data_IF_050403089937
#
_entry.id   IF_050403089937
#
_cell.length_a   1.000
_cell.length_b   1.000
_cell.length_c   1.000
_cell.angle_alpha   90.00
_cell.angle_beta   90.00
_cell.angle_gamma   90.00
#
_symmetry.space_group_name_H-M   'P 1'
#
loop_
_entity.id
_entity.type
_entity.pdbx_description
1 polymer ?
#
# COMPACT_ATOMS: atom_id res chain seq x y z
N UNK A 1 31.92 -9.56 -11.14
CA UNK A 1 30.56 -10.22 -11.52
C UNK A 1 29.40 -9.93 -10.02
N UNK A 2 29.20 -8.50 -9.96
CA UNK A 2 28.77 -8.53 -8.17
C UNK A 2 27.58 -8.39 -8.02
N UNK A 3 27.17 -10.06 -7.54
CA UNK A 3 25.97 -10.69 -7.23
C UNK A 3 25.84 -9.89 -6.05
N UNK A 4 24.45 -9.71 -5.64
CA UNK A 4 23.65 -9.07 -4.63
C UNK A 4 22.28 -10.14 -4.09
N UNK A 5 22.58 -10.67 -2.89
CA UNK A 5 21.62 -11.87 -3.01
C UNK A 5 21.68 -12.91 -3.02
N UNK A 6 22.27 -13.05 -4.11
CA UNK A 6 22.60 -14.54 -5.24
C UNK A 6 21.88 -13.90 -6.56
N UNK A 7 21.56 -12.58 -6.56
CA UNK A 7 20.75 -12.44 -8.00
C UNK A 7 21.94 -11.06 -8.69
N UNK A 8 21.63 -10.96 -10.06
CA UNK A 8 22.48 -10.38 -11.21
C UNK A 8 22.19 -9.15 -10.17
N UNK A 9 23.26 -7.59 -10.22
CA UNK A 9 22.66 -6.59 -9.62
C UNK A 9 21.67 -5.91 -10.06
N UNK A 10 21.49 -5.83 -11.47
CA UNK A 10 20.89 -5.26 -12.47
C UNK A 10 19.08 -5.70 -11.59
N UNK A 11 18.97 -7.24 -11.95
CA UNK A 11 17.39 -7.44 -11.22
C UNK A 11 17.09 -7.61 -9.77
N UNK A 12 18.53 -7.60 -8.78
CA UNK A 12 18.21 -6.69 -7.44
C UNK A 12 17.96 -5.36 -7.38
N UNK A 13 18.40 -4.40 -8.11
CA UNK A 13 17.95 -3.02 -8.63
C UNK A 13 17.13 -2.83 -9.33
N UNK A 14 16.24 -3.59 -10.32
CA UNK A 14 15.19 -3.54 -10.55
C UNK A 14 14.37 -3.77 -9.57
N UNK A 15 14.59 -5.04 -8.96
CA UNK A 15 13.03 -5.40 -7.42
C UNK A 15 13.20 -4.49 -6.26
N UNK A 16 14.09 -4.41 -5.99
CA UNK A 16 14.21 -2.72 -5.03
C UNK A 16 13.38 -1.49 -5.70
N UNK A 17 13.76 -1.31 -6.85
CA UNK A 17 12.75 -0.13 -7.69
C UNK A 17 11.32 -0.42 -7.66
N UNK A 18 11.11 -1.68 -7.60
CA UNK A 18 9.84 -1.02 -7.99
C UNK A 18 9.18 -1.50 -6.36
N UNK A 19 9.89 -2.32 -5.51
CA UNK A 19 9.07 -2.32 -4.03
C UNK A 19 9.45 -1.75 -3.30
N UNK A 20 10.51 -0.54 -3.90
CA UNK A 20 10.06 1.02 -3.24
C UNK A 20 9.56 1.82 -3.91
N UNK A 21 8.56 2.14 -5.25
CA UNK A 21 7.78 2.74 -5.42
C UNK A 21 6.17 2.13 -4.86
N UNK A 22 5.90 0.84 -5.14
CA UNK A 22 4.76 0.27 -3.76
C UNK A 22 4.69 0.57 -2.42
N UNK A 23 5.97 0.37 -1.92
CA UNK A 23 6.04 1.15 -0.91
C UNK A 23 5.82 1.96 -0.79
N UNK A 24 6.17 3.30 -1.12
CA UNK A 24 5.64 4.88 -1.19
C UNK A 24 4.33 4.88 -1.75
N UNK A 25 3.79 4.01 -2.51
CA UNK A 25 2.17 4.23 -2.74
C UNK A 25 2.18 3.85 -1.68
N UNK A 26 1.92 2.42 -1.15
CA UNK A 26 1.09 1.93 0.13
C UNK A 26 1.12 2.97 1.46
N UNK A 27 2.38 3.87 1.18
CA UNK A 27 2.39 4.56 2.75
C UNK A 27 1.62 6.24 2.61
N UNK A 28 2.05 6.32 1.47
CA UNK A 28 1.32 7.82 0.97
C UNK A 28 -0.12 7.62 0.88
N UNK A 29 -0.88 7.26 -0.73
CA UNK A 29 -1.92 7.04 -0.90
C UNK A 29 -2.27 6.32 -0.25
N UNK A 30 -2.38 4.77 0.91
CA UNK A 30 -3.04 4.17 1.77
C UNK A 30 -3.78 5.33 2.72
N UNK A 31 -2.70 6.36 2.78
CA UNK A 31 -3.25 6.94 4.22
C UNK A 31 -4.68 7.43 3.81
N UNK A 32 -4.62 8.50 2.04
CA UNK A 32 -5.65 8.90 1.54
C UNK A 32 -7.12 7.96 1.40
N UNK A 33 -6.83 7.01 1.10
CA UNK A 33 -7.75 6.08 0.98
C UNK A 33 -8.37 5.96 2.21
N UNK A 34 -7.64 5.62 3.50
CA UNK A 34 -8.34 5.58 4.48
C UNK A 34 -9.06 6.42 5.45
N UNK A 35 -8.66 7.71 4.64
CA UNK A 35 -9.01 9.17 5.21
C UNK A 35 -10.66 9.09 4.58
N UNK A 36 -10.59 8.65 3.35
CA UNK A 36 -11.71 8.37 2.66
C UNK A 36 -12.88 7.81 3.21
N UNK A 37 -12.18 6.33 3.55
CA UNK A 37 -13.00 5.44 4.02
C UNK A 37 -13.62 5.98 5.23
N UNK A 38 -12.87 6.70 5.89
CA UNK A 38 -13.33 7.39 7.52
C UNK A 38 -14.10 8.73 7.30
N UNK A 39 -14.66 9.03 5.94
CA UNK A 39 -15.35 10.02 5.30
C UNK A 39 -16.82 9.59 6.13
N UNK A 40 -17.12 8.20 5.64
CA UNK A 40 -18.52 7.60 5.60
C UNK A 40 -18.95 7.69 6.79
N UNK A 41 -18.04 7.70 8.00
CA UNK A 41 -18.48 7.39 9.75
C UNK A 41 -18.88 8.99 10.03
N UNK A 42 -18.17 9.76 8.82
CA UNK A 42 -18.64 11.12 9.51
C UNK A 42 -20.41 12.05 9.30
N UNK A 43 -21.16 12.32 10.25
CA UNK A 43 -22.56 12.78 10.55
C UNK A 43 -22.28 14.06 9.69
N UNK A 44 -21.21 14.89 10.21
CA UNK A 44 -21.25 16.62 9.54
C UNK A 44 -21.28 16.56 8.63
N UNK A 45 -21.53 17.53 7.54
CA UNK A 45 -21.01 18.23 6.26
C UNK A 45 -19.83 18.69 6.46
N UNK A 46 -19.74 19.36 7.46
CA UNK A 46 -18.49 20.00 8.27
C UNK A 46 -17.18 19.25 8.25
N UNK A 47 -17.47 18.49 8.78
CA UNK A 47 -16.06 17.53 9.00
C UNK A 47 -16.05 16.65 7.78
N UNK A 48 -16.86 16.34 6.56
CA UNK A 48 -16.44 15.95 5.57
C UNK A 48 -15.51 16.78 4.90
N UNK A 49 -15.95 17.80 5.11
CA UNK A 49 -15.66 19.17 4.17
C UNK A 49 -14.18 18.97 4.34
N UNK A 50 -13.69 19.00 5.70
CA UNK A 50 -12.90 19.28 6.27
C UNK A 50 -11.69 17.94 6.23
N UNK A 51 -12.30 17.08 6.03
CA UNK A 51 -11.49 15.75 5.35
C UNK A 51 -11.20 15.79 4.14
N UNK A 52 -11.87 16.45 3.02
CA UNK A 52 -11.80 16.24 1.79
C UNK A 52 -10.83 17.66 1.69
N UNK A 53 -10.62 18.55 2.61
CA UNK A 53 -9.93 19.39 2.19
C UNK A 53 -8.06 19.02 2.37
N UNK A 54 -8.56 18.09 3.46
CA UNK A 54 -7.18 17.36 3.74
C UNK A 54 -6.21 16.48 2.94
N UNK A 55 -7.12 16.21 2.01
CA UNK A 55 -6.80 15.31 0.63
C UNK A 55 -6.23 16.38 -0.44
N UNK A 56 -6.62 17.33 -0.96
CA UNK A 56 -6.57 18.34 -2.16
C UNK A 56 -5.55 18.75 -2.35
N UNK A 57 -4.00 18.80 -1.74
CA UNK A 57 -3.23 19.26 -2.07
C UNK A 57 -2.08 18.25 -2.21
N UNK A 58 -2.72 16.60 -1.79
CA UNK A 58 -1.24 15.54 -1.79
C UNK A 58 -1.94 14.14 -2.59
N UNK A 59 -3.09 14.14 -3.02
CA UNK A 59 -3.55 13.24 -3.29
C UNK A 59 -3.29 12.99 -4.66
N UNK A 60 -3.00 13.77 -5.74
CA UNK A 60 -2.87 13.55 -7.05
C UNK A 60 -1.21 12.86 -7.04
N UNK A 61 -0.58 13.65 -6.48
CA UNK A 61 0.88 13.23 -6.09
C UNK A 61 1.28 11.74 -5.47
N UNK A 62 0.40 12.11 -4.65
CA UNK A 62 0.62 10.21 -3.99
C UNK A 62 0.32 9.01 -5.18
N UNK A 63 -0.37 9.39 -5.86
CA UNK A 63 -1.31 8.67 -7.09
C UNK A 63 0.03 8.27 -8.24
N UNK A 64 1.31 9.34 -8.17
CA UNK A 64 2.08 8.99 -9.01
C UNK A 64 3.09 7.76 -9.06
N UNK A 65 3.24 7.60 -7.44
CA UNK A 65 4.20 6.23 -7.00
C UNK A 65 3.35 4.43 -7.58
N UNK A 66 2.06 4.87 -7.77
CA UNK A 66 1.17 3.68 -8.54
C UNK A 66 1.95 3.53 -10.18
N UNK A 67 1.23 4.56 -10.25
CA UNK A 67 2.36 4.50 -11.93
C UNK A 67 3.59 4.18 -12.15
N UNK A 68 4.45 5.16 -11.33
CA UNK A 68 5.60 4.34 -11.69
C UNK A 68 5.95 3.00 -11.10
N UNK A 69 5.32 2.50 -10.19
CA UNK A 69 5.27 1.08 -10.01
C UNK A 69 4.51 0.15 -10.91
N UNK A 70 3.39 0.46 -11.93
CA UNK A 70 3.11 -0.44 -12.90
C UNK A 70 3.90 -0.35 -14.09
N UNK A 71 4.57 1.02 -14.50
CA UNK A 71 4.84 1.50 -15.79
C UNK A 71 6.67 0.45 -15.76
N UNK A 72 7.08 0.91 -14.12
CA UNK A 72 7.97 -0.07 -14.16
C UNK A 72 8.15 -1.46 -14.06
N UNK A 73 7.19 -2.17 -13.84
CA UNK A 73 7.07 -3.23 -13.99
C UNK A 73 6.66 -3.91 -15.44
N UNK A 74 6.14 -2.95 -16.03
CA UNK A 74 6.24 -3.15 -17.36
C UNK A 74 7.57 -3.00 -17.97
N UNK A 75 7.82 -2.25 -17.74
CA UNK A 75 9.49 -2.05 -18.30
C UNK A 75 10.50 -2.59 -17.61
N UNK A 76 10.82 -3.09 -16.63
CA UNK A 76 11.37 -3.85 -16.07
C UNK A 76 11.61 -5.04 -15.67
N UNK A 77 9.91 -5.72 -15.85
CA UNK A 77 9.77 -7.34 -15.80
C UNK A 77 8.37 -7.31 -16.61
N UNK A 78 8.41 -7.12 -18.00
CA UNK A 78 7.39 -7.28 -18.99
C UNK A 78 6.64 -8.86 -18.82
N UNK A 79 7.37 -9.87 -18.58
CA UNK A 79 6.65 -11.44 -18.33
C UNK A 79 5.57 -11.43 -17.31
N UNK A 80 6.53 -10.33 -16.05
CA UNK A 80 5.43 -10.43 -14.98
C UNK A 80 4.49 -9.84 -15.52
N UNK A 81 4.49 -8.52 -16.17
CA UNK A 81 3.51 -7.66 -15.75
C UNK A 81 2.40 -8.15 -17.00
N UNK A 82 2.84 -9.01 -17.87
CA UNK A 82 1.80 -9.83 -19.01
C UNK A 82 0.96 -10.61 -18.31
N UNK A 83 1.71 -12.27 -17.28
CA UNK A 83 0.84 -12.89 -16.09
C UNK A 83 0.14 -12.08 -14.74
N UNK A 84 0.51 -11.11 -14.44
CA UNK A 84 0.18 -10.67 -13.27
C UNK A 84 -1.38 -9.89 -14.18
N UNK A 85 -1.19 -9.28 -15.17
CA UNK A 85 -2.28 -7.70 -15.61
C UNK A 85 -3.37 -9.47 -16.36
N UNK A 86 -2.88 -10.37 -17.20
CA UNK A 86 -4.16 -11.26 -17.01
C UNK A 86 -4.80 -11.99 -15.94
N UNK A 87 -3.99 -12.04 -15.08
CA UNK A 87 -4.66 -12.58 -13.85
C UNK A 87 -5.73 -11.84 -12.99
N UNK A 88 -5.50 -10.90 -12.64
CA UNK A 88 -5.45 -9.66 -11.96
C UNK A 88 -6.78 -8.31 -12.79
N UNK A 89 -7.18 -8.63 -14.18
CA UNK A 89 -7.76 -7.48 -15.05
C UNK A 89 -8.89 -7.28 -14.43
N UNK A 90 -9.81 -7.79 -14.09
CA UNK A 90 -11.00 -7.31 -13.00
C UNK A 90 -10.78 -6.32 -11.95
N UNK A 91 -9.52 -6.44 -10.64
CA UNK A 91 -9.24 -5.89 -9.77
C UNK A 91 -8.08 -4.79 -10.27
N UNK A 92 -7.69 -4.72 -10.80
CA UNK A 92 -6.98 -3.64 -11.67
C UNK A 92 -7.52 -2.71 -12.13
N UNK A 93 -8.82 -3.18 -13.10
CA UNK A 93 -9.77 -2.41 -13.89
C UNK A 93 -10.48 -1.25 -12.77
N UNK A 94 -11.03 -2.39 -12.00
CA UNK A 94 -12.18 -2.04 -10.79
C UNK A 94 -11.55 -0.66 -9.95
N UNK A 95 -9.60 -0.97 -9.61
CA UNK A 95 -9.08 0.05 -8.72
C UNK A 95 -8.97 1.06 -9.09
N UNK A 96 -8.51 1.21 -10.79
CA UNK A 96 -8.02 2.35 -11.61
C UNK A 96 -9.29 3.06 -11.55
N UNK A 97 -10.78 2.53 -12.25
CA UNK A 97 -11.76 3.42 -12.20
C UNK A 97 -12.31 3.91 -10.61
N UNK A 98 -12.26 3.47 -9.74
CA UNK A 98 -12.39 3.82 -7.87
C UNK A 98 -11.25 5.02 -7.87
N UNK A 99 -10.24 4.78 -8.40
CA UNK A 99 -9.25 5.94 -8.08
C UNK A 99 -9.59 7.34 -9.07
N UNK A 100 -10.32 7.11 -9.79
CA UNK A 100 -10.88 8.31 -11.07
C UNK A 100 -11.75 8.39 -10.15
N UNK A 101 -12.76 7.81 -9.83
CA UNK A 101 -14.00 8.50 -8.96
C UNK A 101 -13.43 8.96 -8.33
N UNK A 102 -12.40 9.19 -7.50
CA UNK A 102 -12.03 9.10 -5.90
C UNK A 102 -11.51 10.83 -6.07
N UNK A 103 -10.88 10.75 -7.08
CA UNK A 103 -10.13 11.77 -7.61
C UNK A 103 -11.42 13.24 -8.33
N UNK A 104 -12.01 12.76 -8.39
CA UNK A 104 -13.55 13.55 -9.19
C UNK A 104 -13.85 13.92 -7.51
N UNK A 105 -14.56 12.85 -6.58
CA UNK A 105 -14.67 13.00 -5.31
C UNK A 105 -13.84 14.07 -4.79
N UNK A 106 -12.99 14.07 -4.53
CA UNK A 106 -11.81 15.24 -4.43
C UNK A 106 -12.21 16.70 -4.67
N UNK A 107 -11.99 16.89 -6.00
CA UNK A 107 -12.15 18.36 -6.48
C UNK A 107 -13.15 18.49 -6.67
N UNK A 108 -14.02 18.10 -6.90
CA UNK A 108 -15.71 18.29 -7.70
C UNK A 108 -16.65 18.26 -6.62
N UNK A 109 -16.09 18.12 -5.52
CA UNK A 109 -17.47 17.77 -4.21
C UNK A 109 -18.45 18.85 -3.87
N UNK A 110 -17.80 20.64 -4.10
CA UNK A 110 -18.47 21.55 -4.00
C UNK A 110 -19.70 21.38 -5.28
N UNK A 111 -19.68 20.73 -5.98
CA UNK A 111 -21.23 20.55 -7.31
C UNK A 111 -22.00 20.02 -6.37
N UNK A 112 -21.91 18.72 -6.14
CA UNK A 112 -23.03 17.67 -6.07
C UNK A 112 -22.38 16.91 -4.22
N UNK A 113 -21.74 17.60 -2.67
CA UNK A 113 -21.54 17.06 -1.93
C UNK A 113 -22.23 15.35 -1.67
N UNK A 114 -23.24 15.16 -1.77
CA UNK A 114 -23.52 14.07 -0.99
C UNK A 114 -23.27 12.83 -2.08
N UNK A 115 -23.19 13.48 -3.39
CA UNK A 115 -22.43 12.11 -4.54
C UNK A 115 -20.78 12.05 -4.38
N UNK A 116 -20.32 13.34 -4.70
CA UNK A 116 -19.27 12.91 -3.99
C UNK A 116 -18.20 12.07 -2.83
N UNK A 117 -19.16 12.57 -1.30
CA UNK A 117 -18.63 11.76 -0.62
C UNK A 117 -19.00 10.36 -0.43
N UNK A 118 -19.80 10.12 -1.44
CA UNK A 118 -20.26 8.91 -1.53
C UNK A 118 -19.33 8.03 -2.81
N UNK A 119 -18.47 8.72 -3.10
CA UNK A 119 -18.09 8.25 -4.27
C UNK A 119 -16.40 8.51 -3.70
N UNK A 120 -16.08 9.14 -3.20
CA UNK A 120 -14.82 9.28 -2.32
C UNK A 120 -14.81 7.84 -1.61
N UNK A 121 -15.99 7.80 -0.67
CA UNK A 121 -15.94 6.84 0.25
C UNK A 121 -16.02 5.24 -0.19
N UNK A 122 -16.74 4.66 -1.33
CA UNK A 122 -16.91 4.05 -2.37
C UNK A 122 -15.54 3.67 -2.97
N UNK A 123 -14.73 4.72 -3.68
CA UNK A 123 -13.88 4.51 -4.40
C UNK A 123 -12.54 4.30 -3.73
N UNK A 124 -12.43 4.52 -2.61
CA UNK A 124 -11.72 3.99 -1.35
C UNK A 124 -11.74 2.83 -1.20
N UNK A 125 -13.25 2.29 -0.58
CA UNK A 125 -13.21 1.29 -0.14
C UNK A 125 -12.43 0.15 -0.99
N UNK A 126 -13.09 0.45 -2.46
CA UNK A 126 -13.12 -0.49 -3.85
C UNK A 126 -11.42 -0.66 -4.33
N UNK A 127 -11.09 0.44 -3.53
CA UNK A 127 -9.60 0.85 -4.23
C UNK A 127 -8.75 -0.13 -3.43
N UNK A 128 -8.77 0.08 -1.95
CA UNK A 128 -8.30 -0.44 -1.48
C UNK A 128 -8.69 -2.16 -0.79
N UNK A 129 -9.78 -2.43 -1.03
CA UNK A 129 -10.15 -3.91 -1.28
C UNK A 129 -9.17 -4.72 -2.12
N UNK A 130 -9.62 -3.89 -4.07
CA UNK A 130 -8.78 -4.47 -5.06
C UNK A 130 -7.32 -4.54 -5.22
N UNK A 131 -6.59 -3.41 -4.17
CA UNK A 131 -5.38 -3.90 -3.77
C UNK A 131 -5.23 -5.06 -2.87
N UNK A 132 -5.50 -5.51 -2.14
CA UNK A 132 -5.20 -6.18 -1.20
C UNK A 132 -5.79 -8.05 -1.65
N UNK A 133 -6.38 -7.84 -2.31
CA UNK A 133 -7.06 -8.71 -2.80
C UNK A 133 -5.76 -8.96 -4.02
N UNK A 134 -5.10 -8.21 -4.69
CA UNK A 134 -4.14 -8.40 -5.41
C UNK A 134 -3.30 -8.79 -4.99
N UNK A 135 -2.75 -8.30 -3.75
CA UNK A 135 -1.34 -8.80 -2.97
C UNK A 135 -1.51 -9.80 -2.69
N UNK A 136 -2.96 -10.30 -1.77
CA UNK A 136 -3.50 -11.58 -1.59
C UNK A 136 -3.14 -12.90 -2.71
N UNK A 137 -3.78 -12.42 -3.83
CA UNK A 137 -3.79 -13.59 -4.99
C UNK A 137 -1.75 -13.88 -5.59
N UNK A 138 -1.09 -12.69 -5.48
CA UNK A 138 0.23 -12.86 -5.87
C UNK A 138 0.87 -14.01 -4.46
N UNK A 139 0.15 -14.14 -3.26
CA UNK A 139 0.97 -14.70 -2.19
C UNK A 139 0.17 -16.24 -2.30
N UNK A 140 -1.01 -16.17 -2.55
CA UNK A 140 -1.28 -17.75 -2.67
C UNK A 140 -0.94 -18.36 -4.21
N UNK A 141 -0.59 -17.34 -5.30
CA UNK A 141 0.47 -18.04 -6.27
C UNK A 141 -0.89 -17.74 -7.46
N UNK A 142 -0.06 -17.01 -8.40
CA UNK A 142 -0.87 -17.38 -9.43
C UNK A 142 -1.02 -18.04 -10.23
N UNK A 143 -2.34 -19.00 -11.21
CA UNK A 143 -1.67 -19.91 -12.14
C UNK A 143 -1.11 -19.30 -13.33
N UNK A 144 -0.18 -19.84 -14.07
CA UNK A 144 1.05 -19.84 -14.50
C UNK A 144 1.81 -20.96 -15.24
N UNK A 145 2.29 -21.13 -16.97
CA UNK A 145 2.71 -22.21 -16.86
C UNK A 145 4.64 -21.57 -17.02
N UNK A 146 4.78 -20.47 -16.73
CA UNK A 146 5.84 -19.60 -16.18
C UNK A 146 5.95 -18.30 -18.02
N UNK A 147 5.31 -18.86 -18.45
CA UNK A 147 5.18 -17.52 -20.06
C UNK A 147 3.71 -16.55 -19.79
N UNK A 148 2.36 -17.47 -19.71
CA UNK A 148 1.19 -16.64 -19.73
C UNK A 148 0.40 -17.06 -18.36
N UNK A 149 -1.08 -16.50 -18.39
CA UNK A 149 -1.69 -17.07 -16.87
C UNK A 149 -1.96 -18.10 -17.74
N UNK A 150 -2.86 -18.99 -16.82
CA UNK A 150 -3.25 -20.51 -17.30
C UNK A 150 -4.65 -20.42 -16.01
N UNK A 151 -5.40 -19.54 -15.51
CA UNK A 151 -6.47 -19.46 -14.36
C UNK A 151 -7.51 -18.79 -14.87
N UNK A 152 -8.36 -18.85 -14.48
CA UNK A 152 -9.92 -19.01 -14.83
C UNK A 152 -10.29 -17.33 -14.67
N UNK A 153 -9.26 -16.36 -14.19
CA UNK A 153 -9.37 -15.04 -13.93
C UNK A 153 -10.48 -14.86 -12.78
N UNK A 154 -10.83 -15.59 -11.79
CA UNK A 154 -11.53 -15.69 -10.41
C UNK A 154 -11.07 -15.90 -9.31
N UNK A 155 -9.35 -16.11 -9.32
CA UNK A 155 -9.08 -16.37 -8.01
C UNK A 155 -8.60 -15.35 -7.22
N UNK A 156 -9.06 -14.34 -7.11
CA UNK A 156 -8.86 -12.98 -6.73
C UNK A 156 -9.97 -13.07 -5.44
N UNK A 157 -11.05 -13.50 -6.14
CA UNK A 157 -12.26 -13.66 -4.95
C UNK A 157 -11.96 -15.09 -3.62
N UNK A 158 -11.18 -15.57 -4.12
CA UNK A 158 -10.81 -17.13 -2.99
C UNK A 158 -10.86 -16.12 -1.45
N UNK A 159 -11.19 -17.16 -0.67
CA UNK A 159 -11.29 -16.62 0.88
C UNK A 159 -9.84 -15.78 1.22
N UNK A 160 -8.91 -16.38 1.21
CA UNK A 160 -7.28 -15.56 1.18
C UNK A 160 -7.20 -14.30 0.90
N UNK A 161 -7.17 -14.41 -0.59
CA UNK A 161 -6.90 -12.76 -1.39
C UNK A 161 -8.24 -11.83 -0.44
N UNK A 162 -9.59 -12.04 -0.47
CA UNK A 162 -10.99 -11.11 0.29
C UNK A 162 -10.11 -10.96 1.66
N UNK A 163 -9.59 -11.87 2.63
CA UNK A 163 -9.12 -11.76 3.61
C UNK A 163 -7.93 -10.78 3.78
N UNK A 164 -6.97 -10.43 2.04
CA UNK A 164 -5.61 -9.99 1.99
C UNK A 164 -6.48 -8.50 2.32
N UNK A 165 -7.78 -8.14 1.31
CA UNK A 165 -8.24 -7.27 1.13
C UNK A 165 -9.24 -6.85 2.14
N UNK A 166 -9.60 -7.07 3.07
CA UNK A 166 -9.98 -6.81 4.43
C UNK A 166 -9.21 -6.13 5.33
N UNK A 167 -7.83 -6.74 5.93
CA UNK A 167 -6.79 -6.40 6.29
C UNK A 167 -6.09 -5.43 5.49
N UNK A 168 -6.06 -5.00 4.90
CA UNK A 168 -5.70 -4.19 3.90
C UNK A 168 -6.44 -3.07 4.31
N UNK A 169 -7.99 -3.02 4.11
CA UNK A 169 -8.93 -1.81 4.43
C UNK A 169 -8.64 -1.22 6.06
N UNK A 170 -8.71 -2.45 7.26
CA UNK A 170 -8.28 -1.90 8.47
C UNK A 170 -7.27 -1.13 8.49
N UNK A 171 -6.31 -1.69 7.89
CA UNK A 171 -4.69 -1.27 8.29
C UNK A 171 -4.88 0.64 7.22
N UNK A 172 -5.77 0.35 6.24
CA UNK A 172 -5.44 1.81 5.76
C UNK A 172 -6.35 2.83 6.93
N UNK A 173 -7.64 2.12 7.14
CA UNK A 173 -8.32 2.83 8.17
C UNK A 173 -7.60 3.37 9.48
N UNK A 174 -6.63 2.49 9.94
CA UNK A 174 -6.03 2.96 10.67
C UNK A 174 -4.51 4.39 9.99
N UNK A 175 -4.36 4.04 9.52
CA UNK A 175 -3.61 5.04 8.62
C UNK A 175 -4.34 6.75 8.63
N UNK A 176 -5.45 6.39 7.69
CA UNK A 176 -6.04 7.31 7.78
C UNK A 176 -6.82 8.07 9.12
N UNK A 177 -6.85 7.61 10.33
CA UNK A 177 -7.31 7.90 11.54
C UNK A 177 -5.67 8.67 12.30
N UNK A 178 -4.74 7.68 11.92
CA UNK A 178 -3.72 9.01 11.97
C UNK A 178 -3.59 10.37 11.78
N UNK A 179 -3.54 10.53 10.36
CA UNK A 179 -3.68 11.25 9.58
C UNK A 179 -4.54 12.13 10.02
N UNK A 180 -5.82 11.92 10.22
CA UNK A 180 -6.90 12.93 10.54
C UNK A 180 -6.23 13.37 12.62
N UNK A 181 -5.61 12.49 12.66
CA UNK A 181 -5.61 13.02 14.24
C UNK A 181 -4.36 14.18 14.21
N UNK A 182 -3.63 14.03 12.86
CA UNK A 182 -2.25 14.81 12.60
C UNK A 182 -2.92 16.29 12.28
N UNK A 183 -3.59 16.17 11.35
CA UNK A 183 -3.89 17.00 10.61
C UNK A 183 -5.03 17.76 10.65
N UNK A 184 -6.26 17.51 11.52
CA UNK A 184 -7.60 18.02 11.66
C UNK A 184 -7.04 18.17 13.19
N UNK A 185 -8.21 19.01 13.51
CA UNK A 185 -8.62 19.93 15.37
C UNK A 185 -10.04 19.38 15.62
N UNK A 186 -9.84 20.05 17.33
CA UNK A 186 -11.23 19.72 17.58
C UNK A 186 -11.68 18.31 17.39
N UNK A 187 -13.09 18.56 17.16
CA UNK A 187 -13.92 16.93 17.60
C UNK A 187 -13.92 15.88 16.64
N UNK A 188 -12.81 16.43 15.62
CA UNK A 188 -13.12 15.46 14.52
C UNK A 188 -11.22 14.32 14.81
N UNK A 189 -10.05 15.61 15.32
CA UNK A 189 -9.07 14.98 15.59
C UNK A 189 -9.29 14.22 16.60
N UNK A 190 -9.95 14.10 17.51
CA UNK A 190 -10.72 13.85 19.43
C UNK A 190 -11.43 12.48 18.93
N UNK A 191 -11.98 12.16 18.11
CA UNK A 191 -12.75 11.16 17.68
C UNK A 191 -11.78 9.86 16.57
N UNK A 192 -11.30 10.86 16.05
CA UNK A 192 -9.64 9.83 15.11
C UNK A 192 -8.61 9.66 16.28
N UNK A 193 -8.27 10.04 16.95
CA UNK A 193 -7.59 9.59 18.07
C UNK A 193 -8.40 8.40 19.12
N UNK A 194 -9.28 8.96 19.11
CA UNK A 194 -9.75 7.71 20.02
C UNK A 194 -10.15 6.31 19.16
N UNK A 195 -10.30 6.52 18.21
CA UNK A 195 -10.56 5.51 16.93
C UNK A 195 -8.82 4.41 16.50
N UNK A 196 -8.02 5.17 17.01
CA UNK A 196 -6.55 4.52 16.73
C UNK A 196 -6.78 3.47 17.32
N UNK A 197 -6.87 3.03 19.15
CA UNK A 197 -6.26 1.83 19.81
C UNK A 197 -7.31 1.01 19.54
N UNK A 198 -8.56 1.11 18.75
CA UNK A 198 -9.49 0.31 18.50
C UNK A 198 -8.97 -0.34 17.16
N UNK A 199 -8.69 0.43 15.96
CA UNK A 199 -7.78 -0.21 14.90
C UNK A 199 -7.11 -0.28 14.87
N UNK A 200 -5.56 -0.15 15.24
CA UNK A 200 -4.67 -0.79 15.34
C UNK A 200 -4.78 -2.19 15.98
N UNK A 201 -5.46 -2.64 17.45
CA UNK A 201 -5.89 -3.80 17.66
C UNK A 201 -6.62 -4.68 16.81
N UNK A 202 -7.24 -4.46 16.18
CA UNK A 202 -7.92 -4.71 14.94
C UNK A 202 -7.03 -4.85 13.77
N UNK A 203 -6.20 -4.16 13.18
CA UNK A 203 -5.29 -3.96 12.35
C UNK A 203 -4.54 -5.67 12.63
N UNK A 204 -3.61 -5.21 14.00
CA UNK A 204 -2.71 -5.92 14.18
C UNK A 204 -3.07 -7.97 14.31
N UNK A 205 -4.46 -7.72 14.51
CA UNK A 205 -5.11 -8.89 14.85
C UNK A 205 -5.46 -9.58 13.76
N UNK A 206 -5.77 -9.07 12.50
CA UNK A 206 -5.68 -9.53 10.78
C UNK A 206 -4.66 -9.94 10.68
N UNK A 207 -3.44 -9.15 10.77
CA UNK A 207 -2.06 -8.77 10.06
C UNK A 207 -1.39 -10.28 11.05
N UNK A 208 -2.15 -10.50 11.96
CA UNK A 208 -1.36 -11.68 12.54
C UNK A 208 -2.21 -13.34 12.25
N UNK A 209 -3.49 -12.90 12.17
CA UNK A 209 -4.54 -14.13 10.65
C UNK A 209 -3.78 -14.30 10.09
N UNK A 210 -3.50 -13.24 9.11
CA UNK A 210 -2.77 -13.63 7.86
C UNK A 210 -1.34 -13.71 7.60
N UNK A 211 -0.72 -13.75 8.90
CA UNK A 211 0.89 -14.43 8.60
C UNK A 211 0.37 -15.84 9.27
N UNK A 212 -0.40 -16.15 9.89
CA UNK A 212 -0.59 -18.16 10.26
C UNK A 212 -1.59 -18.16 9.44
N UNK A 213 -1.78 -17.76 8.29
CA UNK A 213 -2.61 -18.09 7.52
C UNK A 213 -1.42 -18.55 6.20
N UNK A 214 -0.78 -17.62 5.83
CA UNK A 214 0.16 -17.12 4.49
C UNK A 214 1.02 -18.20 5.31
N UNK A 215 1.31 -18.80 6.36
CA UNK A 215 2.80 -20.14 6.79
C UNK A 215 1.94 -21.18 6.08
N UNK A 216 0.81 -21.42 6.28
CA UNK A 216 -0.06 -22.69 5.44
C UNK A 216 -0.10 -22.82 4.23
N UNK A 217 0.32 -21.51 3.46
CA UNK A 217 -0.46 -20.90 2.16
C UNK A 217 0.74 -22.49 1.03
N UNK A 218 2.23 -22.07 1.24
CA UNK A 218 2.92 -22.76 0.77
C UNK A 218 4.29 -22.97 1.68
N UNK A 219 5.03 -23.83 1.54
CA UNK A 219 6.32 -24.44 2.36
C UNK A 219 7.30 -23.06 2.13
N UNK A 220 7.80 -22.69 1.21
CA UNK A 220 8.61 -21.88 1.33
C UNK A 220 8.51 -20.34 1.97
N UNK A 221 7.17 -20.31 1.83
CA UNK A 221 6.68 -18.73 2.68
C UNK A 221 7.09 -19.09 4.16
N UNK A 222 6.27 -20.17 4.64
CA UNK A 222 6.88 -20.81 5.92
C UNK A 222 8.10 -20.72 6.09
N UNK A 223 9.24 -21.29 5.46
CA UNK A 223 10.59 -20.93 5.55
C UNK A 223 11.09 -19.79 5.70
N UNK A 224 10.57 -18.64 5.06
CA UNK A 224 10.95 -17.07 4.97
C UNK A 224 10.49 -17.22 6.38
N UNK A 225 9.31 -16.98 6.40
CA UNK A 225 8.79 -16.24 7.98
C UNK A 225 9.01 -16.80 8.80
N UNK A 226 9.58 -17.97 9.18
CA UNK A 226 10.03 -18.89 10.15
C UNK A 226 11.40 -18.77 10.77
N UNK A 227 12.13 -18.44 9.41
CA UNK A 227 13.63 -17.85 9.37
C UNK A 227 14.20 -16.64 10.59
N UNK A 228 14.67 -16.73 11.97
CA UNK A 228 14.87 -16.07 12.83
C UNK A 228 15.43 -14.89 12.23
N UNK A 229 16.43 -14.72 11.02
CA UNK A 229 17.20 -13.57 10.08
C UNK A 229 15.84 -12.64 9.78
N UNK A 230 14.25 -13.05 9.48
CA UNK A 230 13.16 -12.43 8.90
C UNK A 230 11.97 -11.69 10.00
N UNK A 231 11.82 -13.09 11.21
CA UNK A 231 11.03 -13.19 11.88
C UNK A 231 11.41 -11.89 13.14
N UNK A 232 12.68 -11.99 13.54
CA UNK A 232 13.04 -11.05 14.77
C UNK A 232 12.90 -9.85 14.08
N UNK A 233 13.49 -8.91 13.05
CA UNK A 233 13.27 -7.51 12.82
C UNK A 233 11.65 -7.46 12.69
N UNK A 234 11.17 -8.60 11.68
CA UNK A 234 9.35 -7.94 11.49
C UNK A 234 9.01 -7.67 12.66
N UNK A 235 9.24 -8.83 14.45
CA UNK A 235 8.58 -8.94 15.29
C UNK A 235 8.93 -7.50 15.82
N UNK A 236 10.00 -6.90 15.72
CA UNK A 236 11.07 -5.72 16.86
C UNK A 236 9.83 -4.68 16.16
N UNK A 237 10.21 -4.59 14.67
CA UNK A 237 9.47 -3.23 14.34
C UNK A 237 8.05 -3.23 14.34
N UNK A 238 7.38 -4.35 14.22
CA UNK A 238 6.00 -4.16 14.79
C UNK A 238 5.43 -3.97 16.39
N UNK A 239 6.58 -4.49 16.64
CA UNK A 239 6.77 -4.13 18.77
C UNK A 239 7.14 -2.56 18.75
N UNK A 240 8.51 -1.99 18.14
CA UNK A 240 8.32 -0.80 18.48
C UNK A 240 7.52 0.07 17.35
N UNK A 241 6.55 0.00 16.65
CA UNK A 241 5.34 0.30 15.91
C UNK A 241 4.51 0.88 17.06
N UNK A 242 4.34 -0.65 17.85
CA UNK A 242 2.88 -0.63 18.84
C UNK A 242 3.53 0.07 20.02
N UNK A 243 4.37 -0.24 20.44
CA UNK A 243 5.21 0.62 21.58
C UNK A 243 5.27 2.66 21.40
N UNK A 244 5.75 2.39 20.47
CA UNK A 244 5.86 4.12 19.58
C UNK A 244 4.04 4.24 19.38
N UNK A 245 3.32 3.99 19.38
CA UNK A 245 1.93 4.51 19.07
C UNK A 245 1.37 4.52 20.39
N UNK A 246 1.54 3.70 21.51
CA UNK A 246 1.15 3.73 22.92
C UNK A 246 1.86 4.56 23.44
N UNK A 247 2.80 5.45 23.03
CA UNK A 247 3.63 6.38 23.68
C UNK A 247 3.04 7.72 23.29
N UNK A 248 2.69 7.34 22.32
CA UNK A 248 2.31 8.94 20.96
C UNK A 248 1.23 9.09 21.78
N UNK A 249 -0.21 7.99 21.96
CA UNK A 249 -1.28 8.53 22.48
C UNK A 249 -1.37 8.58 23.92
N UNK A 250 -0.16 8.38 24.68
CA UNK A 250 -0.40 8.66 26.62
C UNK A 250 0.12 10.03 26.33
N UNK A 251 1.48 10.43 25.52
CA UNK A 251 1.79 11.79 25.53
C UNK A 251 0.93 12.83 25.02
N UNK A 252 0.25 12.33 23.70
CA UNK A 252 -0.43 13.19 23.54
C UNK A 252 -0.11 14.12 21.64
N UNK A 253 1.08 13.68 21.62
CA UNK A 253 1.51 13.76 20.31
C UNK A 253 0.39 14.14 19.08
N UNK A 254 0.70 15.28 18.16
CA UNK A 254 -0.38 15.14 17.18
C UNK A 254 0.42 14.33 15.85
N UNK A 255 1.86 13.98 15.78
CA UNK A 255 2.18 13.25 14.45
C UNK A 255 2.83 12.29 14.85
N UNK A 256 3.09 11.81 15.93
CA UNK A 256 3.93 10.77 16.55
C UNK A 256 3.13 9.24 16.61
N UNK A 257 1.63 9.29 16.27
CA UNK A 257 0.58 8.27 16.20
C UNK A 257 0.63 7.74 14.79
N UNK A 258 0.70 9.16 13.71
CA UNK A 258 0.83 8.53 12.19
C UNK A 258 2.57 8.21 12.15
N UNK A 259 3.22 8.61 12.55
CA UNK A 259 4.45 7.88 12.16
C UNK A 259 4.67 6.98 13.14
N UNK A 260 4.26 6.12 13.80
CA UNK A 260 3.99 5.00 14.38
C UNK A 260 3.35 3.99 13.86
N UNK A 261 2.39 4.31 13.64
CA UNK A 261 1.39 3.85 12.14
C UNK A 261 2.12 3.54 10.67
N UNK A 262 2.23 4.09 10.51
CA UNK A 262 3.46 4.05 9.08
C UNK A 262 5.43 3.02 9.32
N UNK A 263 5.43 2.76 10.44
CA UNK A 263 6.17 1.94 10.78
C UNK A 263 5.96 0.56 11.22
N UNK A 264 4.66 0.60 11.50
CA UNK A 264 3.97 -0.91 11.61
C UNK A 264 3.46 -1.11 10.17
N UNK A 265 3.20 -0.32 9.01
CA UNK A 265 2.90 -1.11 7.62
C UNK A 265 3.91 -0.94 7.03
N UNK A 266 5.27 -0.46 7.20
CA UNK A 266 6.17 -0.45 6.56
C UNK A 266 7.00 -1.69 6.81
N UNK A 267 6.43 -2.40 8.41
CA UNK A 267 7.12 -4.08 8.65
C UNK A 267 6.59 -5.16 7.92
N UNK A 268 4.95 -4.70 7.52
CA UNK A 268 3.59 -5.67 7.23
C UNK A 268 4.36 -6.08 5.77
N UNK A 269 4.41 -4.60 5.13
CA UNK A 269 5.09 -4.67 3.72
C UNK A 269 6.34 -5.00 3.18
N UNK A 270 7.22 -5.03 4.16
CA UNK A 270 8.76 -5.90 4.50
C UNK A 270 8.31 -7.38 4.43
N UNK A 271 7.38 -7.50 5.24
CA UNK A 271 6.94 -9.17 5.26
C UNK A 271 6.59 -9.80 4.10
N UNK A 272 5.74 -9.15 3.38
CA UNK A 272 5.27 -9.33 2.05
C UNK A 272 6.15 -9.69 0.90
N UNK A 273 7.15 -8.63 0.84
CA UNK A 273 8.31 -8.67 -0.43
C UNK A 273 9.46 -9.69 -0.09
N UNK A 274 9.85 -10.04 1.58
CA UNK A 274 10.90 -10.71 2.10
C UNK A 274 9.77 -12.24 1.89
N UNK A 275 8.76 -12.44 2.05
CA UNK A 275 7.93 -13.65 1.69
C UNK A 275 8.13 -13.79 0.59
N UNK A 276 7.88 -13.19 -0.49
CA UNK A 276 8.07 -13.38 -2.37
C UNK A 276 9.08 -13.63 -2.37
N UNK A 277 10.10 -12.89 -1.76
CA UNK A 277 11.87 -12.95 -2.57
C UNK A 277 12.05 -14.38 -2.38
N UNK A 278 12.85 -14.97 -4.08
CA UNK A 278 13.38 -13.99 -5.20
C UNK A 278 12.75 -14.58 -6.08
N UNK A 279 10.68 -14.83 -6.19
CA UNK A 279 9.74 -14.58 -6.74
C UNK A 279 9.40 -13.00 -7.12
N UNK A 280 8.97 -13.06 -8.76
CA UNK A 280 7.89 -11.76 -8.86
C UNK A 280 6.98 -11.92 -8.75
N UNK A 281 6.74 -13.24 -9.32
CA UNK A 281 4.99 -14.04 -9.62
C UNK A 281 5.46 -15.31 -9.28
N UNK A 282 4.80 -15.26 -8.27
CA UNK A 282 4.81 -16.95 -7.85
C UNK A 282 4.06 -17.88 -8.30
N UNK A 283 4.01 -19.21 -8.40
CA UNK A 283 5.11 -20.27 -8.06
C UNK A 283 6.21 -20.61 -9.09
N UNK A 284 6.22 -20.05 -10.23
CA UNK A 284 7.18 -19.99 -10.92
C UNK A 284 8.20 -19.04 -11.74
N UNK A 285 7.94 -18.17 -11.70
CA UNK A 285 8.77 -16.97 -12.26
C UNK A 285 9.47 -16.05 -11.34
N UNK A 286 10.98 -16.65 -11.34
CA UNK A 286 11.80 -15.70 -10.43
C UNK A 286 12.29 -14.56 -11.16
N UNK A 287 13.02 -13.72 -10.53
CA UNK A 287 12.88 -11.81 -10.63
C UNK A 287 14.33 -12.05 -11.95
N UNK A 288 15.04 -12.97 -12.19
CA UNK A 288 16.01 -13.08 -13.40
C UNK A 288 15.69 -13.47 -14.76
N UNK A 289 14.42 -14.51 -14.48
CA UNK A 289 13.74 -14.97 -15.81
C UNK A 289 12.63 -14.10 -16.13
N UNK A 290 11.98 -13.04 -15.63
CA UNK A 290 11.29 -12.16 -15.84
C UNK A 290 12.11 -10.59 -16.39
N UNK A 291 13.14 -10.60 -15.89
CA UNK A 291 13.90 -9.37 -16.43
C UNK A 291 14.13 -9.11 -17.82
N UNK A 292 13.79 -7.89 -18.15
CA UNK A 292 14.33 -6.58 -18.94
C UNK A 292 15.62 -7.03 -19.41
N UNK A 293 15.97 -6.72 -21.31
CA UNK A 293 17.61 -6.89 -21.23
C UNK A 293 17.74 -6.08 -20.42
N UNK A 294 19.53 -6.12 -20.36
CA UNK A 294 20.36 -5.47 -19.00
C UNK A 294 20.51 -3.85 -19.56
N UNK A 295 20.07 -3.28 -20.83
CA UNK A 295 20.51 -2.10 -21.25
C UNK A 295 18.92 -1.72 -20.94
N UNK A 296 17.90 -2.21 -21.05
CA UNK A 296 16.36 -1.85 -21.03
C UNK A 296 16.49 -1.39 -19.59
N UNK A 297 17.15 -1.93 -19.02
CA UNK A 297 17.37 -2.31 -17.25
C UNK A 297 18.05 -1.15 -17.19
N UNK A 298 19.55 -1.12 -17.71
CA UNK A 298 19.89 0.22 -17.15
C UNK A 298 19.57 1.78 -17.44
N UNK A 299 18.93 1.71 -19.01
CA UNK A 299 18.24 3.05 -19.21
C UNK A 299 17.08 3.41 -18.14
N UNK A 300 16.17 2.63 -17.49
CA UNK A 300 15.19 2.51 -16.64
C UNK A 300 15.69 3.01 -15.26
N UNK A 301 16.27 2.25 -14.90
CA UNK A 301 17.40 2.35 -13.65
C UNK A 301 18.38 3.67 -13.40
N UNK A 302 19.01 4.39 -14.05
CA UNK A 302 19.23 5.09 -14.69
C UNK A 302 18.18 6.39 -14.52
N UNK A 303 17.26 6.25 -15.10
CA UNK A 303 16.04 7.32 -15.01
C UNK A 303 15.85 7.32 -13.41
N UNK A 304 15.71 6.09 -12.96
CA UNK A 304 14.53 6.21 -11.60
C UNK A 304 15.53 6.65 -10.62
N UNK A 305 16.89 6.75 -10.31
CA UNK A 305 18.04 6.96 -9.61
C UNK A 305 17.95 8.82 -10.03
N UNK A 306 17.63 9.41 -11.32
CA UNK A 306 17.59 10.50 -11.47
C UNK A 306 16.41 11.26 -11.27
N UNK A 307 15.21 10.89 -11.38
CA UNK A 307 13.81 11.58 -11.44
C UNK A 307 13.38 10.98 -9.83
N UNK A 308 13.90 10.16 -9.16
CA UNK A 308 12.65 9.85 -7.69
C UNK A 308 13.40 10.28 -7.08
N UNK A 309 14.81 10.90 -6.63
CA UNK A 309 15.49 12.10 -5.77
C UNK A 309 14.44 13.64 -5.99
N UNK A 310 14.47 13.82 -7.33
CA UNK A 310 13.32 15.24 -7.84
C UNK A 310 12.27 15.19 -7.12
N UNK A 311 11.35 13.95 -7.76
CA UNK A 311 10.23 13.74 -7.18
C UNK A 311 9.98 13.72 -5.46
N UNK A 312 10.82 12.96 -4.97
CA UNK A 312 10.97 13.20 -3.09
C UNK A 312 10.84 14.69 -2.38
N UNK A 313 11.76 15.24 -3.24
CA UNK A 313 12.35 16.42 -2.94
C UNK A 313 11.19 17.39 -2.80
N UNK A 314 10.12 17.26 -4.04
CA UNK A 314 9.11 18.00 -4.49
C UNK A 314 7.64 17.59 -3.70
N UNK A 315 7.97 16.16 -3.23
CA UNK A 315 6.95 15.64 -2.35
C UNK A 315 6.86 16.33 -1.31
N UNK A 316 8.06 16.35 -0.56
CA UNK A 316 8.68 16.31 0.62
C UNK A 316 7.99 18.07 0.74
N UNK A 317 8.49 18.70 0.07
CA UNK A 317 7.97 20.38 -0.02
C UNK A 317 6.75 20.77 -0.36
N UNK A 318 6.42 19.78 -1.02
CA UNK A 318 4.47 20.16 -0.55
C UNK A 318 3.82 19.41 0.57
N UNK A 319 3.96 18.40 1.30
CA UNK A 319 4.10 17.90 2.31
C UNK A 319 4.30 19.06 3.49
N UNK A 320 5.20 19.92 3.12
CA UNK A 320 5.94 20.99 4.31
C UNK A 320 4.85 22.60 4.20
N UNK A 321 4.83 22.65 2.82
CA UNK A 321 4.11 24.20 2.31
C UNK A 321 2.37 23.77 2.87
N UNK A 322 2.16 22.89 2.86
CA UNK A 322 0.76 22.60 3.29
C UNK A 322 0.57 21.58 4.46
N UNK A 323 1.32 22.15 5.38
CA UNK A 323 1.23 21.27 7.07
C UNK A 323 0.72 21.91 8.00
N UNK A 324 -0.10 22.60 8.00
CA UNK A 324 -1.18 23.62 8.73
C UNK A 324 -2.42 22.64 8.76
N UNK A 325 -2.69 22.92 10.22
CA UNK A 325 -3.56 22.23 11.13
C UNK A 325 -5.04 22.77 10.30
N UNK A 326 -5.94 21.71 10.18
CA UNK A 326 -6.90 22.14 9.59
C UNK A 326 -8.20 22.42 10.61
N UNK A 327 -9.29 23.67 10.53
CA UNK A 327 -9.55 24.06 11.40
C UNK A 327 -10.98 23.87 11.12
#
# INVERSE_FOLDING_TARGET
MTEFFGLPLLNALSAAALAFSLWIYVLLDGTDLGVGILCGLQRSDEDRHRINISLLPVWDGNETWLVLAAGGMLGLFPLAYAIVLSALYVPVFAMLLALIGRGMAIEYRHHAPRLFDAMLIAGSIIASLAQGMMAGSLIQGIPNNGQQFTGTGWEWLSPFPLFCGITLVAGYCLMGAGWLNWRCTGALATRARRAIPWLAALTVLLLAGLLFWTVNVHETWRRHLMAPLLWLPLAGVTVAGCAGLWFALSRGYAFLPMAAIQVIVSGAFGALVFTLFPLIVPVNVLIHHAAAPPETQKFLLISFALLVPVTLVYNTWVFRVFSGKIH
#
